data_IF_733730813210
#
_entry.id   IF_733730813210
#
_cell.length_a   1.000
_cell.length_b   1.000
_cell.length_c   1.000
_cell.angle_alpha   90.00
_cell.angle_beta   90.00
_cell.angle_gamma   90.00
#
_symmetry.space_group_name_H-M   'P 1'
#
loop_
_entity.id
_entity.type
_entity.pdbx_description
1 polymer ?
#
# COMPACT_ATOMS: atom_id res chain seq x y z
N UNK A 1 1.56 -45.21 21.07
CA UNK A 1 2.16 -43.66 20.62
C UNK A 1 3.23 -43.91 19.08
N UNK A 2 2.03 -43.58 17.86
CA UNK A 2 2.37 -43.32 17.04
C UNK A 2 2.37 -42.32 16.59
N UNK A 3 3.84 -42.13 16.32
CA UNK A 3 4.27 -40.45 16.05
C UNK A 3 4.60 -40.55 14.08
N UNK A 4 3.60 -40.04 13.42
CA UNK A 4 3.61 -40.10 11.65
C UNK A 4 4.04 -38.87 11.55
N UNK A 5 5.39 -38.06 11.94
CA UNK A 5 5.65 -36.80 11.44
C UNK A 5 5.65 -36.95 9.71
N UNK A 6 4.44 -37.33 9.03
CA UNK A 6 4.79 -36.94 7.38
C UNK A 6 4.51 -36.01 7.11
N UNK A 7 5.51 -34.94 6.33
CA UNK A 7 5.26 -33.46 6.03
C UNK A 7 6.39 -33.40 5.09
N UNK A 8 6.26 -34.32 3.91
CA UNK A 8 7.38 -33.55 2.21
C UNK A 8 6.59 -33.40 1.75
N UNK A 9 5.62 -32.15 1.77
CA UNK A 9 5.10 -31.53 0.72
C UNK A 9 5.99 -30.93 -0.35
N UNK A 10 6.02 -31.16 -1.63
CA UNK A 10 6.75 -30.35 -2.85
C UNK A 10 7.02 -29.45 -2.32
N UNK A 11 8.51 -28.70 -2.81
CA UNK A 11 8.81 -27.03 -2.91
C UNK A 11 7.59 -26.06 -3.50
N UNK A 12 7.17 -26.73 -4.04
CA UNK A 12 5.57 -26.23 -4.78
C UNK A 12 4.93 -25.55 -3.87
N UNK A 13 4.21 -26.68 -3.13
CA UNK A 13 3.40 -26.88 -1.73
C UNK A 13 3.99 -25.88 -0.52
N UNK A 14 4.91 -25.92 -0.13
CA UNK A 14 5.50 -24.80 0.66
C UNK A 14 5.39 -23.77 -0.23
N UNK A 15 5.81 -23.02 -1.35
CA UNK A 15 5.52 -21.90 -2.15
C UNK A 15 3.98 -21.33 -1.68
N UNK A 16 3.27 -22.34 -2.46
CA UNK A 16 1.81 -21.96 -2.26
C UNK A 16 1.38 -21.89 -1.39
N UNK A 17 1.59 -22.15 -0.22
CA UNK A 17 1.12 -22.25 1.32
C UNK A 17 2.18 -20.40 2.04
N UNK A 18 3.35 -20.45 1.29
CA UNK A 18 4.08 -19.11 1.53
C UNK A 18 3.43 -17.84 -0.03
N UNK A 19 2.14 -17.96 -0.19
CA UNK A 19 1.54 -17.10 -1.15
C UNK A 19 1.01 -16.12 0.09
N UNK A 20 1.74 -15.31 0.79
CA UNK A 20 1.56 -14.42 1.80
C UNK A 20 0.75 -13.13 1.33
N UNK A 21 -0.03 -12.69 1.94
CA UNK A 21 -0.46 -11.40 1.78
C UNK A 21 0.39 -10.06 1.06
N UNK A 22 0.03 -9.43 -0.22
CA UNK A 22 0.96 -8.38 -0.43
C UNK A 22 0.39 -6.89 0.76
N UNK A 23 0.97 -6.55 0.60
CA UNK A 23 1.16 -5.16 1.42
C UNK A 23 0.73 -3.76 0.56
N UNK A 24 0.20 -3.23 0.31
CA UNK A 24 0.42 -1.75 -0.16
C UNK A 24 0.06 -0.55 0.88
N UNK A 25 1.09 0.02 0.54
CA UNK A 25 1.16 0.81 1.86
C UNK A 25 1.68 2.28 1.38
N UNK A 26 0.39 3.46 2.34
CA UNK A 26 0.91 4.77 1.59
C UNK A 26 1.07 6.04 2.77
N UNK A 27 1.64 6.49 2.32
CA UNK A 27 2.07 7.66 3.45
C UNK A 27 2.61 9.18 2.61
N UNK A 28 2.44 9.97 3.50
CA UNK A 28 3.23 11.20 3.00
C UNK A 28 3.95 11.78 4.30
N UNK A 29 4.31 13.41 4.04
CA UNK A 29 5.35 14.05 5.34
C UNK A 29 4.62 13.79 6.69
N UNK A 30 3.39 13.99 6.55
CA UNK A 30 2.96 14.27 8.40
C UNK A 30 2.84 12.71 8.92
N UNK A 31 2.79 11.80 8.28
CA UNK A 31 2.34 9.98 8.23
C UNK A 31 3.92 9.33 8.74
N UNK A 32 5.47 9.81 8.30
CA UNK A 32 5.86 9.27 8.83
C UNK A 32 6.32 7.94 10.04
N UNK A 33 5.81 8.78 11.02
CA UNK A 33 5.64 7.92 12.17
C UNK A 33 4.82 6.73 11.97
N UNK A 34 3.67 7.36 11.99
CA UNK A 34 2.79 6.26 11.74
C UNK A 34 3.17 5.03 10.78
N UNK A 35 3.69 5.34 9.63
CA UNK A 35 4.62 4.44 8.96
C UNK A 35 5.60 3.33 9.05
N UNK A 36 6.48 4.22 10.12
CA UNK A 36 7.31 3.21 10.89
C UNK A 36 6.78 2.38 11.64
N UNK A 37 5.86 3.33 12.48
CA UNK A 37 5.11 2.06 13.71
C UNK A 37 4.50 0.74 12.97
N UNK A 38 3.68 0.97 12.05
CA UNK A 38 2.79 0.09 11.18
C UNK A 38 3.89 -0.90 10.95
N UNK A 39 5.03 -0.12 10.14
CA UNK A 39 6.24 -1.56 9.64
C UNK A 39 6.48 -1.91 10.47
N UNK A 40 6.62 -1.75 11.74
CA UNK A 40 7.17 -2.63 13.00
C UNK A 40 6.45 -3.42 13.15
N UNK A 41 5.09 -3.62 12.82
CA UNK A 41 4.26 -4.69 13.27
C UNK A 41 4.45 -5.95 11.90
N UNK A 42 4.73 -5.47 11.03
CA UNK A 42 4.56 -6.46 10.09
C UNK A 42 5.60 -7.99 9.78
N UNK A 43 5.21 -9.03 9.54
CA UNK A 43 5.90 -10.23 9.42
C UNK A 43 7.72 -9.45 9.08
N UNK A 44 8.15 -10.38 9.35
CA UNK A 44 10.05 -10.52 8.35
C UNK A 44 9.84 -10.50 7.26
N UNK A 45 9.11 -11.37 6.57
CA UNK A 45 8.94 -11.91 5.42
C UNK A 45 7.36 -10.80 4.54
N UNK A 46 6.87 -10.17 5.64
CA UNK A 46 6.07 -8.89 4.61
C UNK A 46 6.76 -8.87 3.50
N UNK A 47 5.27 -8.59 2.35
CA UNK A 47 6.01 -8.38 0.92
C UNK A 47 4.93 -7.27 0.22
N UNK A 48 5.64 -6.70 -0.86
CA UNK A 48 4.68 -5.48 -0.56
C UNK A 48 5.15 -4.10 -1.19
N UNK A 49 4.77 -2.63 -1.81
CA UNK A 49 4.59 -1.75 -1.78
C UNK A 49 4.72 -0.74 -0.64
N UNK A 50 5.24 0.66 -1.03
CA UNK A 50 5.18 1.46 0.44
C UNK A 50 5.32 2.65 -0.77
N UNK A 51 4.84 3.54 -0.87
CA UNK A 51 4.40 5.06 -1.52
C UNK A 51 4.28 5.78 -0.60
N UNK A 52 5.51 6.92 -1.08
CA UNK A 52 5.40 8.25 0.42
C UNK A 52 5.60 9.32 -0.63
N UNK A 53 4.89 10.05 -0.26
CA UNK A 53 4.57 11.54 -1.12
C UNK A 53 5.40 12.78 -0.13
N UNK A 54 6.37 13.46 -1.03
CA UNK A 54 6.58 14.68 -0.01
C UNK A 54 6.55 15.85 -0.74
N UNK A 55 6.85 17.19 -0.05
CA UNK A 55 6.86 18.04 -1.32
C UNK A 55 7.88 18.19 -1.76
N UNK A 56 9.21 18.22 -1.34
CA UNK A 56 10.43 17.96 -1.89
C UNK A 56 11.57 17.17 -2.25
N UNK A 57 12.05 16.57 -3.01
CA UNK A 57 13.76 15.94 -3.18
C UNK A 57 14.44 16.25 -1.73
N UNK A 58 14.69 17.34 -0.96
CA UNK A 58 15.10 16.99 0.19
C UNK A 58 14.41 16.42 1.56
N UNK A 59 13.13 16.25 1.23
CA UNK A 59 12.53 15.35 2.39
C UNK A 59 12.59 14.38 2.17
N UNK A 60 13.04 13.46 1.74
CA UNK A 60 13.14 11.92 1.30
C UNK A 60 14.30 11.46 2.14
N UNK A 61 14.06 10.23 3.01
CA UNK A 61 14.69 9.60 4.19
C UNK A 61 14.73 8.27 4.36
N UNK A 62 15.83 7.40 5.42
CA UNK A 62 15.28 6.06 5.04
C UNK A 62 14.48 5.85 5.85
N UNK A 63 13.51 4.73 5.13
CA UNK A 63 12.03 4.39 5.71
C UNK A 63 13.13 2.71 6.22
N UNK A 64 12.89 1.84 7.75
CA UNK A 64 13.07 0.45 7.58
C UNK A 64 11.96 -0.30 7.46
N UNK A 65 11.68 -0.56 6.17
CA UNK A 65 10.69 -1.62 5.62
C UNK A 65 10.96 -3.22 6.10
N UNK A 66 10.05 -3.89 5.75
CA UNK A 66 10.75 -5.49 6.18
C UNK A 66 11.38 -5.69 4.53
N UNK A 67 12.49 -6.99 4.70
CA UNK A 67 13.28 -6.93 3.32
C UNK A 67 12.41 -7.02 2.13
N UNK A 68 11.61 -7.44 2.01
CA UNK A 68 10.31 -8.28 0.46
C UNK A 68 9.46 -6.86 0.21
N UNK A 69 9.45 -5.33 1.12
CA UNK A 69 8.98 -4.55 0.74
C UNK A 69 10.01 -3.55 0.04
N UNK A 70 8.77 -2.95 -1.09
CA UNK A 70 10.10 -1.53 -1.81
C UNK A 70 9.51 -0.09 -1.30
N UNK A 71 9.80 0.81 -1.19
CA UNK A 71 10.07 2.00 -0.70
C UNK A 71 9.67 2.98 -1.86
N UNK A 72 8.98 4.05 -2.44
CA UNK A 72 9.58 4.46 -3.04
C UNK A 72 8.53 6.13 -2.91
N UNK A 73 10.07 7.12 -3.01
CA UNK A 73 9.59 8.01 -2.75
C UNK A 73 8.92 8.93 -3.74
N UNK A 74 7.90 10.19 -3.86
CA UNK A 74 7.16 10.78 -4.67
C UNK A 74 7.43 12.26 -4.54
N UNK A 75 8.46 12.66 -4.48
CA UNK A 75 8.52 14.72 -4.35
C UNK A 75 7.92 15.16 -5.42
N UNK A 76 6.87 16.29 -4.83
CA UNK A 76 5.68 16.47 -5.53
C UNK A 76 5.96 17.95 -6.33
N UNK A 77 7.60 18.30 -6.12
CA UNK A 77 8.72 19.25 -6.96
C UNK A 77 9.06 19.14 -7.98
N UNK A 78 9.01 17.72 -7.98
CA UNK A 78 9.38 17.19 -9.35
C UNK A 78 8.85 16.44 -10.37
N UNK A 79 7.19 17.07 -10.14
CA UNK A 79 6.63 16.69 -10.90
C UNK A 79 4.93 17.64 -11.51
N UNK A 80 4.59 17.26 -11.96
CA UNK A 80 3.45 18.26 -12.43
C UNK A 80 1.77 17.33 -12.34
N UNK A 81 1.28 18.69 -12.44
CA UNK A 81 -0.49 17.88 -12.13
C UNK A 81 -0.87 17.38 -12.85
N UNK A 82 -2.20 17.91 -12.88
CA UNK A 82 -3.21 17.08 -14.29
C UNK A 82 -2.95 17.03 -15.65
N UNK A 83 -2.45 16.36 -16.49
CA UNK A 83 -2.32 16.64 -18.02
C UNK A 83 -3.22 17.59 -18.33
N UNK A 84 -2.25 18.70 -19.19
CA UNK A 84 -3.05 19.79 -19.40
C UNK A 84 -3.48 21.12 -18.99
N UNK A 85 -3.34 21.09 -17.50
CA UNK A 85 -3.90 21.76 -16.60
C UNK A 85 -2.54 23.13 -16.57
N UNK A 86 -0.80 22.45 -16.83
CA UNK A 86 0.05 23.64 -16.54
C UNK A 86 -0.10 23.69 -15.07
N UNK A 87 -0.45 23.29 -13.87
CA UNK A 87 -0.25 23.18 -12.86
C UNK A 87 0.62 22.01 -11.94
N UNK A 88 1.60 22.61 -11.12
CA UNK A 88 1.97 21.79 -10.45
C UNK A 88 1.52 21.03 -9.84
N UNK A 89 1.81 19.68 -9.28
CA UNK A 89 1.41 18.22 -8.89
C UNK A 89 0.74 19.02 -7.03
N UNK A 90 -0.24 18.70 -6.85
CA UNK A 90 -1.10 18.90 -5.44
C UNK A 90 -0.72 18.03 -4.50
N UNK A 91 -0.77 18.32 -3.36
CA UNK A 91 -0.59 17.32 -1.86
C UNK A 91 -2.07 16.07 -2.55
N UNK A 92 -1.40 14.65 -2.06
CA UNK A 92 -2.27 13.57 -2.52
C UNK A 92 -2.18 13.09 -4.03
N UNK A 93 -1.56 13.72 -4.74
CA UNK A 93 -1.74 13.72 -6.32
C UNK A 93 -0.92 12.79 -6.68
N UNK A 94 0.28 12.68 -6.33
CA UNK A 94 1.23 11.69 -7.14
C UNK A 94 0.95 10.53 -6.34
N UNK A 95 0.72 10.74 -4.88
CA UNK A 95 0.47 9.48 -4.32
C UNK A 95 -0.72 8.51 -4.60
N UNK A 96 -1.75 9.12 -5.06
CA UNK A 96 -2.89 8.47 -5.81
C UNK A 96 -2.89 8.05 -7.16
N UNK A 97 -1.98 8.89 -8.26
CA UNK A 97 -1.37 8.10 -9.13
C UNK A 97 -0.84 7.23 -9.55
N UNK A 98 0.47 6.94 -8.26
CA UNK A 98 1.31 6.08 -8.21
C UNK A 98 0.43 4.49 -7.67
N UNK A 99 -0.23 4.51 -6.62
CA UNK A 99 -0.72 3.61 -5.95
C UNK A 99 -1.88 3.17 -7.06
N UNK A 100 -2.64 4.32 -7.55
CA UNK A 100 -3.74 3.78 -8.61
C UNK A 100 -2.76 2.74 -9.76
N UNK A 101 -1.77 3.19 -10.66
CA UNK A 101 -1.67 2.60 -11.16
C UNK A 101 -0.66 0.94 -10.85
N UNK A 102 0.01 1.03 -9.53
CA UNK A 102 0.41 -0.08 -9.62
C UNK A 102 -0.46 -0.88 -8.90
N UNK A 103 -2.00 -0.91 -8.71
CA UNK A 103 -3.08 -1.51 -8.52
C UNK A 103 -3.66 -1.93 -9.36
N UNK A 104 -3.49 -0.89 -10.34
CA UNK A 104 -4.42 -1.69 -11.92
C UNK A 104 -3.35 -2.54 -12.57
N UNK A 105 -2.32 -2.72 -12.41
CA UNK A 105 -1.51 -3.81 -12.99
C UNK A 105 -1.28 -4.61 -11.84
N UNK A 106 -1.84 -4.65 -10.79
CA UNK A 106 -1.00 -6.03 -9.78
C UNK A 106 -2.54 -6.32 -9.04
N UNK A 107 -3.46 -6.03 -9.12
CA UNK A 107 -4.91 -6.49 -8.36
C UNK A 107 -5.73 -7.01 -9.66
N UNK A 108 -5.20 -7.25 -11.02
CA UNK A 108 -5.93 -7.65 -12.17
C UNK A 108 -6.39 -9.60 -11.87
N UNK A 109 -5.88 -10.03 -11.22
CA UNK A 109 -5.64 -11.22 -10.47
C UNK A 109 -6.04 -11.75 -9.20
N UNK A 110 -6.69 -11.94 -8.76
CA UNK A 110 -7.23 -12.59 -7.09
C UNK A 110 -6.44 -13.55 -6.89
N UNK A 111 -5.35 -14.14 -7.24
CA UNK A 111 -3.92 -14.89 -7.59
C UNK A 111 -3.48 -14.39 -5.50
N UNK A 112 -3.21 -13.65 -5.16
CA UNK A 112 -2.42 -13.04 -4.33
C UNK A 112 -3.30 -11.82 -2.85
N UNK A 113 -3.91 -12.53 -2.04
CA UNK A 113 -4.45 -11.43 -1.13
C UNK A 113 -3.31 -10.25 -1.14
N UNK A 114 -4.55 -8.58 -0.97
CA UNK A 114 -3.06 -7.69 -1.19
C UNK A 114 -3.95 -6.96 0.67
N UNK A 115 -3.24 -6.43 1.07
CA UNK A 115 -3.78 -5.75 2.34
C UNK A 115 -3.36 -4.12 1.98
N UNK A 116 -4.61 -3.16 1.82
CA UNK A 116 -4.05 -2.15 1.78
C UNK A 116 -4.42 -0.73 3.31
N UNK A 117 -3.07 -0.24 3.17
CA UNK A 117 -3.24 0.11 4.47
C UNK A 117 -2.20 2.02 4.10
N UNK A 118 -3.55 2.90 4.07
CA UNK A 118 -3.40 4.39 3.32
C UNK A 118 -3.19 5.16 4.54
N UNK A 119 -2.04 5.77 4.41
CA UNK A 119 -1.70 6.69 5.88
C UNK A 119 -1.62 8.04 5.22
N UNK A 120 -1.66 8.43 4.22
CA UNK A 120 -1.85 9.77 3.45
C UNK A 120 -2.82 10.50 3.70
N UNK A 121 -2.74 12.15 3.63
CA UNK A 121 -3.79 13.06 3.56
C UNK A 121 -5.28 12.81 2.81
N UNK A 122 -6.22 13.05 3.29
CA UNK A 122 -8.09 12.89 3.17
C UNK A 122 -7.97 12.72 1.18
N UNK A 123 -7.51 13.72 0.71
CA UNK A 123 -8.04 14.17 -0.63
C UNK A 123 -7.37 12.67 -1.25
N UNK A 124 -5.95 12.42 -1.41
CA UNK A 124 -5.09 11.38 -2.20
C UNK A 124 -5.88 10.31 -1.54
N UNK A 125 -6.08 9.92 -0.20
CA UNK A 125 -7.16 8.69 0.18
C UNK A 125 -8.41 8.42 -0.52
N UNK A 126 -8.85 9.29 -0.09
CA UNK A 126 -10.36 9.49 -0.82
C UNK A 126 -10.27 9.04 -2.20
N UNK A 127 -9.72 9.75 -2.98
CA UNK A 127 -9.49 9.25 -5.03
C UNK A 127 -8.51 7.66 -4.59
N UNK A 128 -7.84 7.65 -3.71
CA UNK A 128 -7.74 5.69 -3.77
C UNK A 128 -8.68 4.58 -3.51
N UNK A 129 -9.46 5.19 -2.65
CA UNK A 129 -10.16 4.33 -2.16
C UNK A 129 -11.42 3.64 -2.75
N UNK A 130 -11.74 4.87 -3.37
CA UNK A 130 -12.75 5.32 -4.59
C UNK A 130 -12.25 4.19 -5.52
N UNK A 131 -11.38 4.54 -6.00
CA UNK A 131 -10.10 3.72 -7.04
C UNK A 131 -10.13 2.08 -6.96
N UNK A 132 -10.03 1.89 -5.94
CA UNK A 132 -9.86 0.07 -5.48
C UNK A 132 -10.88 -0.40 -5.24
N UNK A 133 -12.55 0.81 -4.95
CA UNK A 133 -13.76 0.20 -4.40
C UNK A 133 -14.09 -0.07 -5.49
N UNK A 134 -14.66 1.51 -6.37
CA UNK A 134 -15.71 1.40 -7.35
C UNK A 134 -14.93 0.87 -8.79
N UNK A 135 -13.58 0.40 -8.69
CA UNK A 135 -13.25 0.58 -10.28
C UNK A 135 -12.54 -1.07 -10.75
N UNK A 136 -11.67 -1.47 -9.23
CA UNK A 136 -11.03 -2.49 -9.28
C UNK A 136 -12.03 -3.43 -7.98
N UNK A 137 -13.02 -3.22 -7.49
CA UNK A 137 -13.72 -4.16 -6.49
C UNK A 137 -13.13 -4.92 -5.66
N UNK A 138 -12.06 -4.11 -4.80
CA UNK A 138 -11.72 -4.01 -3.78
C UNK A 138 -12.23 -4.47 -2.58
N UNK A 139 -12.32 -5.40 -1.77
CA UNK A 139 -13.35 -5.37 -0.50
C UNK A 139 -12.71 -4.52 0.44
N UNK A 140 -13.33 -3.53 0.96
CA UNK A 140 -13.41 -2.86 2.42
C UNK A 140 -12.57 -3.51 3.09
N UNK A 141 -13.13 -5.19 4.03
CA UNK A 141 -12.19 -5.25 5.10
C UNK A 141 -10.64 -5.08 4.31
N UNK A 142 -10.11 -5.31 3.40
CA UNK A 142 -9.09 -5.65 2.81
C UNK A 142 -8.12 -3.63 2.80
N UNK A 143 -9.30 -2.87 3.18
CA UNK A 143 -8.46 -0.98 3.29
C UNK A 143 -8.64 -0.85 4.54
N UNK A 144 -7.57 -0.40 5.28
CA UNK A 144 -7.33 0.09 6.01
C UNK A 144 -6.99 1.95 5.94
N UNK A 145 -7.96 2.96 6.29
CA UNK A 145 -7.47 4.17 6.48
C UNK A 145 -7.78 4.65 8.10
N UNK A 146 -7.36 5.68 8.42
CA UNK A 146 -7.73 6.60 9.21
C UNK A 146 -9.01 6.84 9.90
N UNK A 147 -9.79 6.07 10.86
CA UNK A 147 -11.37 6.19 11.02
C UNK A 147 -12.06 7.94 10.65
N UNK A 148 -10.91 9.32 11.31
CA UNK A 148 -10.97 10.02 11.10
C UNK A 148 -11.54 10.31 9.85
N UNK A 149 -11.31 9.93 8.55
CA UNK A 149 -11.87 10.16 7.41
C UNK A 149 -12.77 9.75 7.16
N UNK A 150 -13.60 9.13 7.67
CA UNK A 150 -14.85 8.18 7.54
C UNK A 150 -15.28 7.42 6.30
N UNK A 151 -14.61 7.65 5.38
CA UNK A 151 -14.30 6.99 3.83
C UNK A 151 -14.90 5.25 3.80
N UNK A 152 -14.56 4.50 4.57
CA UNK A 152 -15.26 3.41 4.52
C UNK A 152 -16.78 3.11 5.44
N UNK A 153 -17.48 2.36 5.47
CA UNK A 153 -18.45 1.97 6.18
C UNK A 153 -18.14 1.48 7.39
N UNK A 154 -18.97 2.07 8.59
CA UNK A 154 -18.43 1.36 9.65
C UNK A 154 -19.47 -0.07 9.57
N UNK A 155 -18.35 -1.04 9.63
CA UNK A 155 -18.95 -2.41 9.67
C UNK A 155 -19.61 -2.98 11.29
N UNK A 156 -21.31 -2.61 11.06
CA UNK A 156 -21.83 -2.77 12.29
C UNK A 156 -22.72 -4.38 12.60
#
# INVERSE_FOLDING_TARGET
MDTTLDTRGTRAARRAARRRAHHLVTADEHSLLDLEAFLATLPLCASGRIFIEVPDASDIGVIHAPGRMTVTWLARSARSGAPGSGRGCAPGQALARATCAWADEMLVDDEVETHVTLLGGYLGTADIVEHLTDRLGVAVNRIRVPERFGLLPVEG
#
